data_IF_661049506800
#
_entry.id   IF_661049506800
#
_cell.length_a   1.000
_cell.length_b   1.000
_cell.length_c   1.000
_cell.angle_alpha   90.00
_cell.angle_beta   90.00
_cell.angle_gamma   90.00
#
_symmetry.space_group_name_H-M   'P 1'
#
loop_
_entity.id
_entity.type
_entity.pdbx_description
1 polymer ?
#
# COMPACT_ATOMS: atom_id res chain seq x y z
N UNK A 1 14.07 18.46 -37.10
CA UNK A 1 13.30 18.95 -36.05
C UNK A 1 11.90 18.75 -35.46
N UNK A 2 11.06 18.00 -36.85
CA UNK A 2 10.36 17.43 -36.87
C UNK A 2 10.20 16.06 -36.06
N UNK A 3 11.31 15.48 -36.52
CA UNK A 3 11.15 14.01 -36.21
C UNK A 3 11.45 13.40 -34.73
N UNK A 4 12.55 14.49 -34.17
CA UNK A 4 12.56 14.71 -32.36
C UNK A 4 11.08 15.31 -31.49
N UNK A 5 10.65 16.12 -32.53
CA UNK A 5 9.25 16.46 -32.18
C UNK A 5 8.18 15.27 -31.87
N UNK A 6 7.75 14.71 -33.07
CA UNK A 6 7.14 13.31 -33.26
C UNK A 6 7.17 12.38 -32.37
N UNK A 7 8.56 11.83 -31.91
CA UNK A 7 8.66 11.36 -30.92
C UNK A 7 8.30 11.03 -29.40
N UNK A 8 8.66 12.67 -29.31
CA UNK A 8 8.30 13.07 -28.11
C UNK A 8 6.85 13.07 -27.86
N UNK A 9 6.10 13.57 -28.82
CA UNK A 9 4.33 13.48 -28.89
C UNK A 9 4.38 11.95 -28.54
N UNK A 10 4.90 11.31 -29.46
CA UNK A 10 4.35 9.48 -29.30
C UNK A 10 4.61 9.38 -27.60
N UNK A 11 5.89 9.55 -27.04
CA UNK A 11 6.22 8.78 -25.68
C UNK A 11 4.88 9.52 -24.77
N UNK A 12 4.63 10.78 -24.72
CA UNK A 12 3.70 11.49 -23.73
C UNK A 12 2.74 11.34 -24.11
N UNK A 13 1.66 10.77 -25.70
CA UNK A 13 0.72 10.03 -25.17
C UNK A 13 0.28 8.89 -25.02
N UNK A 14 1.97 7.71 -25.53
CA UNK A 14 1.79 6.70 -24.09
C UNK A 14 1.58 6.69 -22.77
N UNK A 15 2.47 7.73 -22.06
CA UNK A 15 2.22 7.79 -20.60
C UNK A 15 1.11 7.87 -20.50
N UNK A 16 0.72 9.08 -20.94
CA UNK A 16 -0.90 9.24 -20.72
C UNK A 16 -2.02 8.82 -20.73
N UNK A 17 -1.85 7.23 -22.04
CA UNK A 17 -2.79 6.66 -22.29
C UNK A 17 -2.78 5.09 -20.97
N UNK A 18 -1.10 5.05 -20.38
CA UNK A 18 -0.97 4.01 -19.45
C UNK A 18 -1.37 4.76 -18.09
N UNK A 19 -1.11 6.07 -17.69
CA UNK A 19 -1.70 6.68 -16.63
C UNK A 19 -3.25 6.73 -16.96
N UNK A 20 -4.17 6.85 -17.40
CA UNK A 20 -5.58 6.93 -17.73
C UNK A 20 -5.91 5.66 -17.40
N UNK A 21 -5.32 4.15 -18.45
CA UNK A 21 -5.68 3.19 -17.68
C UNK A 21 -5.47 2.37 -16.29
N UNK A 22 -4.14 2.89 -15.60
CA UNK A 22 -3.88 2.66 -14.44
C UNK A 22 -5.03 3.16 -13.33
N UNK A 23 -6.02 4.31 -13.80
CA UNK A 23 -6.61 4.99 -13.02
C UNK A 23 -8.02 4.28 -12.87
N UNK A 24 -8.16 3.63 -14.68
CA UNK A 24 -9.51 3.53 -14.82
C UNK A 24 -9.72 1.44 -14.17
N UNK A 25 -8.27 0.84 -14.07
CA UNK A 25 -8.70 -0.19 -13.53
C UNK A 25 -8.53 -0.26 -11.95
N UNK A 26 -7.46 0.71 -11.60
CA UNK A 26 -7.73 0.47 -9.88
C UNK A 26 -6.62 -0.77 -9.54
N UNK A 27 -6.87 -1.20 -8.31
CA UNK A 27 -6.13 -2.20 -7.29
C UNK A 27 -7.08 -3.35 -7.37
N UNK A 28 -6.45 -4.45 -8.57
CA UNK A 28 -7.07 -5.92 -7.94
C UNK A 28 -7.00 -6.64 -7.45
N UNK A 29 -7.68 -7.02 -6.69
CA UNK A 29 -7.17 -8.33 -5.32
C UNK A 29 -6.99 -9.59 -6.50
N UNK A 30 -5.82 -9.98 -6.01
CA UNK A 30 -5.41 -12.18 -6.78
C UNK A 30 -5.14 -12.99 -5.19
N UNK A 31 -5.25 -13.69 -5.79
CA UNK A 31 -4.83 -14.57 -4.38
C UNK A 31 -3.54 -15.76 -5.14
N UNK A 32 -2.87 -15.73 -4.25
CA UNK A 32 -1.23 -15.77 -4.22
C UNK A 32 -1.18 -17.44 -4.46
N UNK A 33 -0.21 -18.14 -4.81
CA UNK A 33 -0.26 -19.88 -4.57
C UNK A 33 0.10 -20.66 -3.01
N UNK A 34 0.40 -19.30 -2.57
CA UNK A 34 0.25 -19.59 -0.96
C UNK A 34 -0.71 -19.59 -0.11
N UNK A 35 -2.30 -19.19 -0.90
CA UNK A 35 -3.15 -18.78 -0.55
C UNK A 35 -3.20 -17.22 -0.11
N UNK A 36 -2.53 -16.60 0.21
CA UNK A 36 -2.32 -15.03 0.81
C UNK A 36 -2.88 -14.50 -0.09
N UNK A 37 -3.57 -13.24 0.37
CA UNK A 37 -4.27 -11.92 -0.89
C UNK A 37 -3.30 -10.65 -1.28
N UNK A 38 -3.49 -10.96 -2.39
CA UNK A 38 -2.92 -9.80 -2.69
C UNK A 38 -3.33 -8.72 -3.65
N UNK A 39 -3.16 -7.37 -3.39
CA UNK A 39 -3.43 -6.29 -4.19
C UNK A 39 -2.22 -5.98 -5.44
N UNK A 40 -2.84 -5.80 -6.73
CA UNK A 40 -2.08 -5.34 -7.93
C UNK A 40 -2.33 -4.41 -8.35
N UNK A 41 -1.62 -3.45 -8.69
CA UNK A 41 -1.97 -2.37 -9.71
C UNK A 41 -1.05 -1.73 -10.89
N UNK A 42 -1.07 -0.97 -12.13
CA UNK A 42 -0.44 -0.92 -12.48
C UNK A 42 0.10 0.98 -12.36
N UNK A 43 1.51 0.85 -12.49
CA UNK A 43 2.16 1.91 -11.93
C UNK A 43 2.05 3.37 -12.48
N UNK A 44 1.31 4.55 -12.27
CA UNK A 44 1.55 5.67 -12.50
C UNK A 44 2.87 6.53 -12.96
N UNK A 45 3.23 6.93 -13.98
CA UNK A 45 3.78 7.62 -14.21
C UNK A 45 3.55 9.19 -14.33
N UNK A 46 3.95 10.35 -13.50
CA UNK A 46 3.33 11.68 -13.14
C UNK A 46 4.83 12.23 -13.15
N UNK A 47 4.91 13.80 -13.68
CA UNK A 47 5.37 14.65 -13.59
C UNK A 47 5.57 15.52 -12.16
N UNK A 48 6.11 16.31 -11.57
CA UNK A 48 6.01 16.82 -10.58
C UNK A 48 4.98 17.47 -9.96
N UNK A 49 4.38 18.12 -11.10
CA UNK A 49 3.51 19.45 -11.40
C UNK A 49 2.06 18.91 -11.52
N UNK A 50 1.73 17.94 -12.14
CA UNK A 50 0.85 17.04 -12.19
C UNK A 50 0.67 15.88 -10.69
N UNK A 51 1.81 15.40 -9.93
CA UNK A 51 1.99 14.87 -8.89
C UNK A 51 1.06 15.95 -7.74
N UNK A 52 1.68 17.29 -7.75
CA UNK A 52 1.08 18.32 -7.34
C UNK A 52 -0.29 18.67 -7.29
N UNK A 53 -0.85 18.28 -8.42
CA UNK A 53 -2.55 18.82 -8.69
C UNK A 53 -2.92 17.48 -8.59
N UNK A 54 -2.92 16.67 -9.11
CA UNK A 54 -3.67 15.49 -8.36
C UNK A 54 -3.52 14.54 -7.93
N UNK A 55 -2.78 14.71 -7.39
CA UNK A 55 -2.20 13.73 -5.95
C UNK A 55 -1.52 14.47 -4.43
N UNK A 56 -2.48 15.74 -3.55
CA UNK A 56 -1.72 16.76 -3.37
C UNK A 56 -1.38 15.90 -2.32
N UNK A 57 -2.38 15.09 -1.66
CA UNK A 57 -1.44 14.02 -0.14
C UNK A 57 -0.21 13.67 -0.18
N UNK A 58 0.00 12.64 -1.32
CA UNK A 58 1.28 11.91 -2.07
C UNK A 58 2.40 13.38 -1.86
N UNK A 59 2.07 14.39 -2.87
CA UNK A 59 2.87 15.67 -2.73
C UNK A 59 3.56 15.90 -1.29
N UNK A 60 2.42 16.30 -0.28
CA UNK A 60 2.61 16.70 1.04
C UNK A 60 3.52 15.53 1.67
N UNK A 61 3.01 14.56 1.66
CA UNK A 61 4.29 13.22 2.11
C UNK A 61 5.26 13.44 2.07
N UNK A 62 5.54 13.91 1.07
CA UNK A 62 7.29 13.86 0.40
C UNK A 62 7.69 14.92 0.79
N UNK A 63 6.96 16.10 1.37
CA UNK A 63 7.33 17.45 1.53
C UNK A 63 7.65 17.18 3.75
N UNK A 64 6.67 16.11 3.80
CA UNK A 64 6.60 16.29 5.05
C UNK A 64 8.07 14.86 5.61
N UNK A 65 8.50 14.35 4.93
CA UNK A 65 9.40 13.35 4.83
C UNK A 65 10.99 14.12 4.88
N UNK A 66 10.44 15.15 4.77
CA UNK A 66 11.98 16.24 4.16
C UNK A 66 12.39 15.89 3.06
N UNK A 67 11.76 15.56 1.99
CA UNK A 67 12.48 14.85 0.65
C UNK A 67 12.25 15.96 -0.04
N UNK A 68 13.39 16.67 -1.23
CA UNK A 68 12.74 17.47 -2.13
C UNK A 68 12.45 16.37 -3.38
N UNK A 69 11.22 17.22 -3.91
CA UNK A 69 10.02 16.59 -4.68
C UNK A 69 11.52 16.16 -6.10
N UNK A 70 11.93 17.25 -6.76
CA UNK A 70 12.57 16.71 -7.58
C UNK A 70 14.00 16.09 -7.49
N UNK A 71 14.01 15.10 -6.34
CA UNK A 71 14.89 14.22 -6.00
C UNK A 71 14.33 12.85 -5.92
N UNK A 72 12.96 12.84 -5.43
CA UNK A 72 12.22 11.73 -5.09
C UNK A 72 12.06 11.44 -6.76
N UNK A 73 12.17 9.76 -6.65
CA UNK A 73 11.48 8.82 -7.76
C UNK A 73 10.51 8.15 -7.69
N UNK A 74 9.92 8.02 -6.70
CA UNK A 74 8.57 7.39 -6.39
C UNK A 74 8.45 6.89 -5.25
N UNK A 75 6.86 7.37 -5.19
CA UNK A 75 5.96 7.59 -3.83
C UNK A 75 4.55 6.04 -4.14
N UNK A 76 4.85 6.01 -2.82
CA UNK A 76 3.86 4.91 -2.83
C UNK A 76 3.11 5.18 -1.62
N UNK A 77 1.36 5.18 -1.64
CA UNK A 77 0.47 4.85 -0.84
C UNK A 77 -0.39 4.03 -0.69
N UNK A 78 -0.11 3.13 -0.16
CA UNK A 78 -1.25 1.47 0.69
C UNK A 78 -2.16 1.72 1.90
N UNK A 79 -2.90 1.37 1.56
CA UNK A 79 -4.17 1.72 2.58
C UNK A 79 -4.79 -0.16 3.21
N UNK A 80 -4.34 -1.02 3.82
CA UNK A 80 -4.49 -2.20 4.52
C UNK A 80 -5.67 -1.90 5.94
N UNK A 81 -6.62 -2.44 5.53
CA UNK A 81 -7.64 -2.74 6.62
C UNK A 81 -7.59 -3.89 7.88
N UNK A 82 -7.36 -4.32 9.08
CA UNK A 82 -6.85 -5.32 9.12
C UNK A 82 -8.56 -5.45 10.43
N UNK A 83 -9.12 -6.93 10.35
CA UNK A 83 -10.04 -7.15 11.44
C UNK A 83 -9.88 -8.49 11.82
N UNK A 84 -9.48 -8.81 13.08
CA UNK A 84 -9.51 -9.49 13.87
C UNK A 84 -10.66 -10.21 15.13
N UNK A 85 -11.16 -10.76 14.95
CA UNK A 85 -11.90 -11.29 16.52
C UNK A 85 -11.24 -12.57 17.16
N UNK A 86 -11.38 -11.76 18.75
CA UNK A 86 -10.49 -12.22 19.36
C UNK A 86 -11.45 -12.89 20.54
N UNK A 87 -11.18 -14.43 21.06
CA UNK A 87 -12.08 -14.41 22.55
C UNK A 87 -10.90 -15.06 23.39
N UNK A 88 -11.03 -14.55 24.25
CA UNK A 88 -10.07 -14.79 25.40
C UNK A 88 -10.66 -14.77 26.77
N UNK A 89 -10.62 -15.88 27.96
CA UNK A 89 -11.02 -15.73 29.13
C UNK A 89 -10.55 -14.72 30.01
N UNK A 90 -10.97 -13.93 31.06
CA UNK A 90 -11.03 -13.46 31.94
C UNK A 90 -10.65 -14.11 33.01
N UNK A 91 -9.61 -13.95 33.59
CA UNK A 91 -8.65 -14.64 34.70
C UNK A 91 -8.53 -13.34 35.53
N UNK A 92 -9.67 -13.58 37.29
CA UNK A 92 -8.89 -13.25 38.41
C UNK A 92 -7.60 -13.20 38.57
N UNK A 93 -7.25 -11.82 38.69
CA UNK A 93 -6.13 -11.72 39.58
C UNK A 93 -6.03 -10.71 41.03
N UNK A 94 -5.73 -11.37 42.10
CA UNK A 94 -6.01 -10.57 43.22
C UNK A 94 -4.71 -9.38 43.62
N UNK A 95 -4.82 -8.94 43.23
CA UNK A 95 -3.84 -7.73 44.13
C UNK A 95 -4.08 -7.19 45.67
N UNK A 96 -3.69 -7.22 46.15
CA UNK A 96 -3.70 -6.82 47.69
C UNK A 96 -5.19 -7.40 48.48
N UNK A 97 -5.32 -8.06 49.10
CA UNK A 97 -6.63 -8.90 49.84
C UNK A 97 -8.52 -7.97 49.77
N UNK A 98 -8.28 -6.52 48.94
CA UNK A 98 -9.56 -6.34 48.29
C UNK A 98 -9.99 -5.58 47.43
N UNK A 99 -8.89 -5.99 46.49
CA UNK A 99 -9.58 -5.39 45.02
C UNK A 99 -8.94 -6.75 43.76
N UNK A 100 -10.04 -6.83 43.09
CA UNK A 100 -10.05 -8.09 42.16
C UNK A 100 -9.60 -7.38 40.88
N UNK A 101 -8.90 -7.87 40.10
CA UNK A 101 -8.46 -7.05 39.03
C UNK A 101 -8.33 -8.61 38.00
N UNK A 102 -9.03 -8.28 36.71
CA UNK A 102 -9.55 -8.92 35.81
C UNK A 102 -8.31 -8.80 34.69
N UNK A 103 -8.26 -9.89 34.44
CA UNK A 103 -6.74 -10.04 33.50
C UNK A 103 -6.95 -10.61 32.09
N UNK A 104 -6.74 -10.26 30.84
CA UNK A 104 -6.74 -11.20 30.12
C UNK A 104 -5.25 -11.12 28.83
N UNK A 105 -4.95 -12.02 28.12
CA UNK A 105 -4.19 -11.87 27.31
C UNK A 105 -4.05 -12.80 26.38
N UNK A 106 -3.78 -12.63 24.82
CA UNK A 106 -3.73 -12.98 23.48
C UNK A 106 -2.56 -12.66 22.97
N UNK A 107 -1.79 -13.92 22.51
CA UNK A 107 -0.78 -13.81 21.52
C UNK A 107 -0.80 -14.24 20.47
N UNK A 108 -0.36 -13.85 19.32
CA UNK A 108 -0.48 -14.57 18.36
C UNK A 108 1.30 -14.07 17.00
N UNK A 109 1.43 -14.41 16.08
CA UNK A 109 2.65 -14.02 15.67
C UNK A 109 2.60 -12.41 15.01
N UNK A 110 1.06 -11.84 15.04
CA UNK A 110 0.75 -10.62 14.26
C UNK A 110 0.46 -9.73 15.55
N UNK A 111 -0.40 -10.32 16.99
CA UNK A 111 -0.73 -9.54 17.61
C UNK A 111 -0.30 -9.91 19.23
N UNK A 112 -0.25 -8.75 19.77
CA UNK A 112 0.06 -8.90 21.15
C UNK A 112 -0.94 -8.27 21.91
N UNK A 113 -2.00 -8.78 22.78
CA UNK A 113 -2.67 -8.27 23.21
C UNK A 113 -2.54 -8.74 24.72
N UNK A 114 -3.44 -7.56 25.89
CA UNK A 114 -2.91 -7.56 27.05
C UNK A 114 -4.00 -6.32 27.44
N UNK A 115 -4.87 -6.66 28.89
CA UNK A 115 -6.04 -6.59 29.23
C UNK A 115 -6.09 -6.38 30.70
N UNK A 116 -6.93 -5.43 31.44
CA UNK A 116 -6.97 -5.30 32.52
C UNK A 116 -8.80 -4.58 32.82
N UNK A 117 -9.20 -4.98 33.63
CA UNK A 117 -10.54 -4.55 33.98
C UNK A 117 -10.38 -4.61 35.51
N UNK A 118 -11.21 -3.23 35.66
CA UNK A 118 -11.06 -3.17 37.50
C UNK A 118 -12.37 -2.66 37.26
N UNK A 119 -13.57 -2.55 38.01
CA UNK A 119 -14.57 -2.41 37.96
C UNK A 119 -15.42 -1.86 36.35
N UNK A 120 -15.81 -0.97 36.53
CA UNK A 120 -16.44 -0.75 35.11
C UNK A 120 -15.59 -0.13 34.19
N UNK A 121 -13.82 0.01 34.65
CA UNK A 121 -12.93 0.87 33.75
C UNK A 121 -11.87 -0.38 32.92
N UNK A 122 -11.79 -0.74 31.74
CA UNK A 122 -10.98 -1.70 30.91
C UNK A 122 -10.12 -0.87 30.37
N UNK A 123 -8.47 -1.07 30.71
CA UNK A 123 -7.19 -1.23 30.06
C UNK A 123 -6.47 -1.85 28.77
N UNK A 124 -6.37 -1.64 27.74
CA UNK A 124 -6.25 -2.49 26.78
C UNK A 124 -5.21 -2.06 25.92
N UNK A 125 -4.38 -2.71 25.91
CA UNK A 125 -2.81 -2.92 25.24
C UNK A 125 -2.61 -3.29 24.16
N UNK A 126 -2.85 -3.23 22.63
CA UNK A 126 -2.36 -3.51 21.73
C UNK A 126 -1.12 -3.44 21.03
N UNK A 127 -0.56 -4.36 20.26
CA UNK A 127 0.41 -4.61 19.80
C UNK A 127 0.37 -5.41 18.37
N UNK A 128 0.60 -4.86 17.54
CA UNK A 128 0.20 -5.32 16.04
C UNK A 128 1.68 -5.22 15.59
N UNK A 129 2.31 -6.37 14.58
CA UNK A 129 3.12 -6.44 13.95
C UNK A 129 2.67 -7.09 12.63
N UNK A 130 3.00 -6.40 10.96
CA UNK A 130 2.64 -6.33 9.96
C UNK A 130 3.97 -6.18 8.91
N UNK A 131 4.32 -6.91 8.07
CA UNK A 131 5.03 -6.75 7.11
C UNK A 131 3.84 -6.54 5.75
N UNK A 132 4.67 -5.55 5.27
CA UNK A 132 4.02 -5.07 3.59
C UNK A 132 5.24 -5.44 2.48
N UNK A 133 4.92 -6.43 1.91
CA UNK A 133 6.25 -6.61 1.06
C UNK A 133 5.39 -6.10 -0.88
N UNK A 134 6.25 -5.39 -0.91
CA UNK A 134 5.98 -4.65 -2.44
C UNK A 134 6.88 -5.26 -3.70
N UNK A 135 6.40 -5.89 -4.73
CA UNK A 135 7.14 -5.77 -5.60
C UNK A 135 6.59 -5.01 -6.95
N UNK A 136 7.72 -4.85 -7.87
CA UNK A 136 7.48 -3.92 -9.40
C UNK A 136 8.25 -4.58 -9.84
N UNK A 137 7.57 -4.74 -10.76
CA UNK A 137 7.80 -5.47 -12.53
C UNK A 137 7.01 -5.60 -13.72
N UNK A 138 7.80 -5.32 -14.44
CA UNK A 138 7.26 -5.42 -16.14
C UNK A 138 5.97 -6.44 -16.14
N UNK A 139 5.22 -5.61 -16.21
CA UNK A 139 3.59 -6.96 -16.73
C UNK A 139 3.62 -7.04 -18.25
N UNK A 140 2.23 -6.71 -18.61
CA UNK A 140 1.75 -7.39 -19.86
C UNK A 140 2.36 -6.43 -20.73
N UNK A 141 2.73 -6.42 -22.17
CA UNK A 141 2.55 -5.64 -23.32
C UNK A 141 1.66 -4.52 -23.72
N UNK A 142 1.96 -3.35 -23.82
CA UNK A 142 1.12 -2.25 -24.11
C UNK A 142 0.51 -2.73 -25.31
N UNK A 143 0.80 -3.50 -26.24
CA UNK A 143 -0.21 -3.81 -27.41
C UNK A 143 0.62 -5.45 -27.53
N UNK A 144 -0.24 -6.28 -27.14
CA UNK A 144 0.19 -6.97 -27.56
C UNK A 144 0.93 -8.05 -28.77
N UNK A 145 0.07 -7.75 -29.61
CA UNK A 145 0.03 -7.98 -31.20
C UNK A 145 1.57 -7.65 -32.04
N UNK A 146 1.95 -6.79 -32.01
CA UNK A 146 3.27 -5.80 -31.66
C UNK A 146 4.96 -6.20 -30.76
N UNK A 147 4.60 -7.60 -30.69
CA UNK A 147 5.31 -8.39 -29.95
C UNK A 147 6.92 -7.58 -29.68
N UNK A 148 7.70 -7.05 -30.38
CA UNK A 148 9.16 -6.31 -30.60
C UNK A 148 9.15 -4.86 -30.04
N UNK A 149 8.08 -4.09 -30.90
CA UNK A 149 8.35 -2.86 -30.51
C UNK A 149 7.03 -1.88 -29.57
N UNK A 150 6.79 -3.37 -28.59
CA UNK A 150 5.72 -2.59 -27.62
C UNK A 150 6.33 -2.84 -26.33
N UNK A 151 6.26 -1.90 -25.45
CA UNK A 151 6.96 -1.32 -24.25
C UNK A 151 6.03 -2.34 -23.20
N UNK A 152 6.47 -2.57 -22.22
CA UNK A 152 6.30 -3.52 -20.78
C UNK A 152 5.78 -2.36 -19.99
N UNK A 153 4.50 -2.28 -19.71
CA UNK A 153 3.63 -1.47 -18.48
C UNK A 153 4.53 -2.07 -16.84
N UNK A 154 4.90 -1.21 -16.11
CA UNK A 154 4.97 -1.13 -14.48
C UNK A 154 3.85 -1.67 -14.15
N UNK A 155 4.39 -2.52 -13.34
CA UNK A 155 2.88 -3.32 -12.15
C UNK A 155 3.61 -3.46 -11.11
N UNK A 156 3.00 -2.84 -9.82
CA UNK A 156 3.11 -3.42 -8.71
C UNK A 156 2.07 -4.55 -8.08
N UNK A 157 2.98 -5.29 -7.10
CA UNK A 157 1.99 -6.44 -6.40
C UNK A 157 2.47 -6.11 -4.88
N UNK A 158 1.05 -6.10 -3.72
CA UNK A 158 1.50 -5.97 -2.56
C UNK A 158 0.75 -6.66 -1.39
N UNK A 159 1.64 -7.60 -0.64
CA UNK A 159 0.40 -8.74 -0.26
C UNK A 159 1.63 -8.67 1.56
N UNK A 160 0.64 -8.48 2.49
CA UNK A 160 0.81 -8.64 3.67
C UNK A 160 1.11 -9.86 4.41
N UNK A 161 2.18 -9.91 5.64
CA UNK A 161 2.56 -11.25 6.08
C UNK A 161 1.07 -11.89 6.80
N UNK A 162 0.07 -11.01 7.19
CA UNK A 162 -0.40 -11.58 8.05
C UNK A 162 -2.00 -11.25 7.41
N UNK A 163 -2.62 -13.26 7.45
CA UNK A 163 -3.54 -13.41 7.33
C UNK A 163 -5.08 -12.41 7.44
N UNK A 164 -5.36 -11.66 8.60
CA UNK A 164 -6.21 -10.94 8.53
C UNK A 164 -5.94 -9.73 7.98
N UNK A 165 -5.69 -9.14 6.72
CA UNK A 165 -4.85 -7.56 6.68
C UNK A 165 -5.15 -7.92 4.90
N UNK A 166 -6.25 -7.20 4.95
CA UNK A 166 -6.87 -6.60 3.72
C UNK A 166 -6.30 -5.61 2.67
N UNK A 167 -5.72 -5.71 1.50
CA UNK A 167 -5.50 -4.40 1.08
C UNK A 167 -6.34 -3.82 0.38
N UNK A 168 -6.75 -2.67 0.53
CA UNK A 168 -8.10 -1.91 -0.30
C UNK A 168 -7.45 -0.61 -1.22
N UNK A 169 -6.60 -0.75 -0.60
CA UNK A 169 -5.89 0.53 -1.60
C UNK A 169 -4.78 0.10 -1.74
N UNK A 170 -4.07 0.50 -3.05
CA UNK A 170 -2.38 0.51 -3.24
C UNK A 170 -2.09 1.62 -4.58
N UNK A 171 -1.02 3.34 -4.54
CA UNK A 171 -1.40 3.43 -5.79
C UNK A 171 0.53 3.48 -5.78
N UNK A 172 1.23 2.91 -6.84
CA UNK A 172 2.54 3.43 -7.27
C UNK A 172 2.65 4.45 -7.80
N UNK A 173 3.61 5.62 -8.06
CA UNK A 173 3.70 7.18 -8.71
C UNK A 173 4.74 6.84 -9.05
N UNK A 174 5.32 6.48 -10.14
CA UNK A 174 6.70 6.92 -10.77
C UNK A 174 6.77 8.16 -11.31
N UNK A 175 8.26 8.92 -10.76
CA UNK A 175 7.96 10.60 -11.06
C UNK A 175 9.59 10.76 -11.83
N UNK A 176 8.62 11.19 -13.33
CA UNK A 176 9.42 11.64 -14.16
C UNK A 176 9.93 12.71 -14.25
N UNK A 177 11.62 12.85 -14.15
CA UNK A 177 12.18 13.81 -14.33
C UNK A 177 11.75 14.55 -15.48
N UNK A 178 11.81 16.12 -15.44
CA UNK A 178 12.27 16.70 -16.66
C UNK A 178 13.13 16.71 -17.09
N UNK A 179 13.67 16.02 -18.64
CA UNK A 179 14.96 16.92 -19.32
C UNK A 179 14.43 17.93 -20.06
#
# INVERSE_FOLDING_TARGET
>A
MIWKSNQRLREENQRLESNVRSLSVGLKQIQLENGALAGQSEVLTLRIQELKTLFPIQFKAILDAGVKPARTQQVSTTVVETEKHIITTLRDSVIHDTVSVRVFSYSDPWYSIQGQAHGDTQRVQIQSRDSLIQVVYKGERSKPWLWILSPRRLQQRIYSSNPNSLITYSQLINIQKHE
#
